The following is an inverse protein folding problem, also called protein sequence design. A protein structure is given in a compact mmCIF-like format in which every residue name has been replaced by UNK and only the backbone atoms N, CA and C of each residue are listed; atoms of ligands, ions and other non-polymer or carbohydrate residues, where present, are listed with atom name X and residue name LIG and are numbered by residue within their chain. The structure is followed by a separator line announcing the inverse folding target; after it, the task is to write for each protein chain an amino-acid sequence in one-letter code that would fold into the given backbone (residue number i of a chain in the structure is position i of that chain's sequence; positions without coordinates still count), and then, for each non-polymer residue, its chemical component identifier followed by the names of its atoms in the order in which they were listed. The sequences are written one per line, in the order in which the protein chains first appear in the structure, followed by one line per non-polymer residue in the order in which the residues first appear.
data_IF_081163686971
#
_entry.id   IF_081163686971
#
_cell.length_a   1.000
_cell.length_b   1.000
_cell.length_c   1.000
_cell.angle_alpha   90.00
_cell.angle_beta   90.00
_cell.angle_gamma   90.00
#
_symmetry.space_group_name_H-M   'P 1'
#
loop_
_entity.id
_entity.type
_entity.pdbx_description
1 polymer ?
#
# COMPACT_ATOMS: atom_id res chain seq x y z
N UNK A 1 -4.74 9.02 -1.87
CA UNK A 1 -5.83 8.04 -2.14
C UNK A 1 -5.17 7.09 -2.39
N UNK A 2 -5.49 5.68 -1.35
CA UNK A 2 -4.90 4.55 -1.75
C UNK A 2 -6.30 3.58 -1.90
N UNK A 3 -6.55 2.82 -3.17
CA UNK A 3 -7.61 1.97 -3.66
C UNK A 3 -6.79 0.82 -3.67
N UNK A 4 -7.59 -0.52 -2.94
CA UNK A 4 -7.52 -1.77 -2.94
C UNK A 4 -8.61 -2.59 -3.16
N UNK A 5 -8.26 -3.84 -3.53
CA UNK A 5 -9.34 -4.68 -3.85
C UNK A 5 -10.23 -5.45 -2.36
N UNK A 6 -11.21 -5.17 -1.90
CA UNK A 6 -12.27 -5.69 -0.90
C UNK A 6 -12.41 -7.19 -1.12
N UNK A 7 -13.58 -7.81 -0.13
CA UNK A 7 -14.26 -8.70 -0.10
C UNK A 7 -14.54 -8.66 -2.32
N UNK A 8 -15.27 -9.95 -2.28
CA UNK A 8 -15.46 -10.42 -3.43
C UNK A 8 -14.81 -9.14 -5.00
N UNK A 9 -16.32 -8.34 -5.07
CA UNK A 9 -15.88 -7.52 -6.06
C UNK A 9 -15.83 -5.88 -5.82
N UNK A 10 -15.81 -5.60 -3.95
CA UNK A 10 -15.85 -4.15 -3.43
C UNK A 10 -14.25 -4.10 -3.94
N UNK A 11 -14.04 -2.40 -3.71
CA UNK A 11 -13.14 -1.93 -3.51
C UNK A 11 -12.77 -1.16 -1.97
N UNK A 12 -11.90 -0.98 -1.17
CA UNK A 12 -11.86 -0.20 -0.18
C UNK A 12 -11.07 1.21 -0.76
N UNK A 13 -11.43 2.01 -0.82
CA UNK A 13 -10.50 3.50 -0.68
C UNK A 13 -9.93 3.82 0.64
N UNK A 14 -8.69 4.28 0.66
CA UNK A 14 -8.32 4.76 2.24
C UNK A 14 -7.53 6.12 1.93
N UNK A 15 -7.97 7.03 3.15
CA UNK A 15 -7.40 8.53 3.06
C UNK A 15 -7.15 9.10 4.13
N UNK A 16 -7.10 10.48 3.71
CA UNK A 16 -7.03 11.55 4.76
C UNK A 16 -8.37 12.71 4.63
N UNK A 17 -8.92 12.98 5.62
CA UNK A 17 -9.63 14.11 5.49
C UNK A 17 -8.72 15.43 5.47
N UNK A 18 -9.25 16.63 5.28
CA UNK A 18 -8.77 17.70 5.54
C UNK A 18 -7.72 18.09 7.20
N UNK A 19 -8.67 17.80 8.30
CA UNK A 19 -7.86 17.43 9.30
C UNK A 19 -6.98 16.39 9.59
N UNK A 20 -6.28 15.41 8.49
CA UNK A 20 -5.59 14.75 8.50
C UNK A 20 -6.05 13.24 9.31
N UNK A 21 -7.35 12.91 9.15
CA UNK A 21 -7.93 12.06 10.22
C UNK A 21 -7.97 10.82 9.40
N UNK A 22 -7.87 9.63 9.72
CA UNK A 22 -8.27 8.24 8.96
C UNK A 22 -9.46 8.40 7.74
N UNK A 23 -9.41 8.19 6.55
CA UNK A 23 -10.99 8.08 5.93
C UNK A 23 -10.60 6.50 5.19
N UNK A 24 -11.62 5.58 5.68
CA UNK A 24 -11.77 4.39 5.07
C UNK A 24 -12.93 4.39 4.38
N UNK A 25 -13.67 4.08 2.83
CA UNK A 25 -14.65 3.69 2.57
C UNK A 25 -14.57 2.27 1.93
N UNK A 26 -15.64 1.69 2.26
CA UNK A 26 -15.92 0.42 0.68
C UNK A 26 -17.07 0.66 0.07
N UNK A 27 -16.61 0.62 -1.28
CA UNK A 27 -17.59 1.00 -2.37
C UNK A 27 -17.90 -0.50 -2.47
N UNK A 28 -19.19 -0.52 -2.85
CA UNK A 28 -19.79 -1.95 -3.84
C UNK A 28 -19.53 -1.92 -5.19
N UNK A 29 -18.74 -3.23 -5.36
CA UNK A 29 -18.26 -3.19 -7.05
C UNK A 29 -19.49 -3.89 -7.80
N UNK A 30 -18.96 -3.88 -8.82
CA UNK A 30 -20.03 -4.15 -10.22
C UNK A 30 -19.17 -5.06 -10.99
N UNK A 31 -19.79 -6.21 -11.76
CA UNK A 31 -19.19 -6.88 -12.81
C UNK A 31 -18.11 -5.74 -13.99
N UNK A 32 -16.95 -6.45 -14.05
CA UNK A 32 -16.14 -6.13 -15.10
C UNK A 32 -16.69 -5.84 -16.45
N UNK A 33 -16.06 -4.92 -17.11
CA UNK A 33 -16.65 -4.45 -17.98
C UNK A 33 -15.49 -4.22 -19.14
N UNK A 34 -15.93 -4.27 -20.77
CA UNK A 34 -15.85 -3.17 -21.46
C UNK A 34 -16.42 -2.89 -22.62
N UNK A 35 -16.18 -2.03 -23.40
CA UNK A 35 -16.90 -1.60 -24.79
C UNK A 35 -16.48 -2.18 -26.28
N UNK A 36 -16.79 -2.51 -26.95
CA UNK A 36 -16.98 -3.05 -28.31
C UNK A 36 -17.70 -2.46 -29.42
N UNK A 37 -17.92 -2.26 -30.70
CA UNK A 37 -18.65 -1.41 -31.20
C UNK A 37 -19.84 -2.11 -31.43
N UNK A 38 -21.15 -1.75 -31.85
CA UNK A 38 -22.39 -2.23 -31.36
C UNK A 38 -22.69 -3.55 -32.41
N UNK A 39 -21.79 -3.35 -33.66
CA UNK A 39 -21.77 -4.25 -34.92
C UNK A 39 -21.00 -5.76 -34.47
N UNK A 40 -19.85 -5.24 -33.81
CA UNK A 40 -19.71 -6.72 -33.30
C UNK A 40 -20.02 -7.52 -31.98
N UNK A 41 -20.98 -6.83 -31.41
CA UNK A 41 -21.34 -7.25 -30.07
C UNK A 41 -21.69 -8.44 -29.97
N UNK A 42 -22.87 -8.82 -30.81
CA UNK A 42 -23.53 -10.03 -31.40
C UNK A 42 -22.62 -11.49 -31.37
N UNK A 43 -20.99 -11.49 -31.66
CA UNK A 43 -20.70 -11.95 -31.78
C UNK A 43 -19.23 -12.82 -30.76
N UNK A 44 -19.85 -11.82 -28.99
CA UNK A 44 -19.60 -11.96 -27.93
C UNK A 44 -20.23 -12.68 -27.04
N UNK A 45 -19.36 -14.07 -27.29
CA UNK A 45 -20.15 -15.32 -26.41
C UNK A 45 -19.71 -15.47 -24.79
N UNK A 46 -19.24 -14.39 -24.02
CA UNK A 46 -18.18 -14.24 -23.11
C UNK A 46 -19.18 -13.07 -22.06
N UNK A 47 -19.84 -12.48 -22.70
CA UNK A 47 -20.96 -11.63 -22.22
C UNK A 47 -21.75 -12.50 -21.02
N UNK A 48 -22.08 -11.81 -19.44
CA UNK A 48 -23.27 -11.90 -18.93
C UNK A 48 -24.30 -11.14 -18.91
N UNK A 49 -23.89 -10.05 -19.71
CA UNK A 49 -24.73 -9.12 -19.80
C UNK A 49 -24.28 -8.25 -21.63
N UNK A 50 -25.03 -7.39 -21.73
CA UNK A 50 -24.76 -6.70 -23.44
C UNK A 50 -25.94 -5.64 -23.09
N UNK A 51 -25.41 -4.18 -23.11
CA UNK A 51 -26.11 -2.97 -22.97
C UNK A 51 -25.86 -1.57 -24.24
N UNK A 52 -26.97 -1.39 -24.85
CA UNK A 52 -26.76 -0.94 -25.90
C UNK A 52 -26.92 0.42 -25.75
N UNK A 53 -26.47 1.67 -26.57
CA UNK A 53 -27.12 3.10 -26.14
C UNK A 53 -25.77 4.00 -25.85
N UNK A 54 -24.45 3.27 -26.09
CA UNK A 54 -23.43 4.25 -25.43
C UNK A 54 -22.29 4.80 -26.59
N UNK A 55 -21.63 6.13 -26.41
CA UNK A 55 -21.48 6.59 -27.77
C UNK A 55 -19.78 6.85 -27.53
N UNK A 56 -18.96 6.57 -27.64
CA UNK A 56 -17.09 6.36 -27.98
C UNK A 56 -17.27 7.84 -28.20
N UNK A 57 -15.73 8.26 -27.86
CA UNK A 57 -14.94 9.66 -28.08
C UNK A 57 -15.49 11.00 -29.61
N UNK A 58 -15.23 9.62 -30.46
CA UNK A 58 -15.31 9.93 -32.05
C UNK A 58 -16.61 9.43 -32.35
N UNK A 59 -17.53 9.44 -31.57
CA UNK A 59 -19.02 9.15 -32.32
C UNK A 59 -19.24 7.75 -32.36
N UNK A 60 -18.42 6.91 -32.37
CA UNK A 60 -18.97 5.37 -32.40
C UNK A 60 -19.65 5.01 -31.62
N UNK A 61 -20.94 3.76 -32.48
CA UNK A 61 -21.53 3.71 -31.55
C UNK A 61 -20.94 1.95 -30.75
N UNK A 62 -21.26 2.09 -29.39
CA UNK A 62 -20.52 1.05 -28.57
C UNK A 62 -21.68 0.63 -28.12
N UNK A 63 -21.17 -0.76 -27.72
CA UNK A 63 -22.17 -1.87 -26.78
C UNK A 63 -21.51 -2.01 -25.28
N UNK A 64 -21.86 -1.88 -24.11
CA UNK A 64 -21.16 -2.49 -22.83
C UNK A 64 -21.38 -3.80 -22.88
N UNK A 65 -20.13 -4.41 -22.66
CA UNK A 65 -19.98 -6.20 -22.51
C UNK A 65 -19.51 -6.32 -20.99
N UNK A 66 -20.43 -6.77 -19.89
CA UNK A 66 -20.41 -6.96 -18.63
C UNK A 66 -20.10 -8.62 -19.11
N UNK A 67 -18.70 -8.55 -18.19
CA UNK A 67 -17.83 -10.09 -18.15
C UNK A 67 -17.76 -10.54 -16.70
N UNK A 68 -17.97 -11.46 -16.18
CA UNK A 68 -17.89 -12.44 -15.38
C UNK A 68 -16.77 -12.42 -14.59
N UNK A 69 -15.72 -11.92 -15.24
CA UNK A 69 -14.22 -11.59 -14.46
C UNK A 69 -13.47 -10.64 -15.66
N UNK A 70 -12.13 -10.03 -14.67
CA UNK A 70 -11.38 -9.11 -15.67
C UNK A 70 -10.43 -9.75 -16.36
N UNK A 71 -10.60 -11.60 -16.36
CA UNK A 71 -9.89 -12.40 -17.10
C UNK A 71 -10.57 -12.17 -18.23
N UNK A 72 -11.69 -12.44 -18.46
CA UNK A 72 -12.91 -12.06 -19.87
C UNK A 72 -12.79 -10.82 -20.60
N UNK A 73 -12.50 -9.59 -19.74
CA UNK A 73 -12.38 -8.33 -20.59
C UNK A 73 -10.93 -8.28 -20.87
N UNK A 74 -9.80 -9.29 -20.50
CA UNK A 74 -8.25 -8.98 -21.03
C UNK A 74 -8.50 -9.96 -22.29
N UNK A 75 -9.46 -11.12 -22.12
CA UNK A 75 -8.90 -11.71 -23.32
C UNK A 75 -9.87 -11.09 -24.58
N UNK A 76 -10.90 -10.42 -24.28
CA UNK A 76 -11.88 -9.94 -25.15
C UNK A 76 -10.82 -8.41 -26.28
N UNK A 77 -10.35 -7.61 -24.90
CA UNK A 77 -9.07 -6.80 -25.07
C UNK A 77 -7.76 -7.08 -26.58
N UNK A 78 -7.61 -8.52 -26.67
CA UNK A 78 -6.61 -9.43 -27.19
C UNK A 78 -7.18 -9.96 -28.65
N UNK A 79 -8.53 -9.97 -28.46
CA UNK A 79 -9.22 -10.72 -29.69
C UNK A 79 -10.10 -9.08 -30.63
N UNK A 80 -9.92 -8.42 -30.31
CA UNK A 80 -10.52 -7.44 -30.92
C UNK A 80 -10.41 -5.67 -30.39
N UNK A 81 -10.43 -4.71 -31.27
CA UNK A 81 -10.73 -3.44 -30.50
C UNK A 81 -11.64 -3.40 -29.45
N UNK A 82 -11.57 -2.66 -28.41
CA UNK A 82 -12.00 -2.74 -27.11
C UNK A 82 -11.81 -1.50 -26.41
N UNK A 83 -12.99 -0.82 -25.69
CA UNK A 83 -12.80 0.77 -25.13
C UNK A 83 -12.96 0.42 -23.61
N UNK A 84 -12.06 0.87 -22.75
CA UNK A 84 -11.63 0.91 -21.48
C UNK A 84 -11.55 -0.80 -20.91
N UNK A 85 -11.02 -0.95 -21.69
CA UNK A 85 -10.75 -2.97 -20.94
C UNK A 85 -9.32 -2.57 -20.53
N UNK A 86 -8.63 -1.40 -20.78
CA UNK A 86 -6.92 -1.46 -20.17
C UNK A 86 -7.07 -0.90 -18.76
N UNK A 87 -8.50 -0.11 -18.39
CA UNK A 87 -8.62 0.69 -17.54
C UNK A 87 -8.49 -0.47 -15.82
N UNK A 88 -7.97 -0.42 -14.92
CA UNK A 88 -7.74 -1.41 -14.06
C UNK A 88 -8.96 -1.32 -13.21
N UNK A 89 -9.80 -2.47 -12.90
CA UNK A 89 -10.79 -2.50 -12.64
C UNK A 89 -11.51 -1.71 -10.95
N UNK A 90 -10.08 -2.01 -10.14
CA UNK A 90 -10.51 -0.57 -8.62
C UNK A 90 -10.94 0.92 -9.45
N UNK A 91 -10.42 1.24 -10.23
CA UNK A 91 -10.42 2.24 -11.09
C UNK A 91 -11.75 2.58 -11.41
N UNK A 92 -11.84 1.24 -12.47
CA UNK A 92 -13.34 1.20 -13.14
C UNK A 92 -14.65 1.66 -12.54
N UNK A 93 -14.36 0.87 -10.99
CA UNK A 93 -15.42 0.78 -9.92
C UNK A 93 -15.46 2.36 -9.51
N UNK A 94 -14.31 2.90 -9.22
CA UNK A 94 -14.68 4.17 -8.92
C UNK A 94 -14.84 5.27 -9.76
N UNK A 95 -14.58 5.12 -11.11
CA UNK A 95 -14.87 6.19 -11.99
C UNK A 95 -16.18 6.40 -12.11
N UNK A 96 -17.12 5.05 -11.80
CA UNK A 96 -18.48 4.70 -12.09
C UNK A 96 -19.50 5.36 -11.17
N UNK A 97 -18.47 4.72 -9.49
CA UNK A 97 -19.19 5.74 -8.40
C UNK A 97 -19.04 6.94 -8.25
N UNK A 98 -18.51 7.79 -8.99
CA UNK A 98 -18.31 8.98 -8.74
C UNK A 98 -19.31 9.43 -9.92
N UNK A 99 -19.74 9.37 -11.57
CA UNK A 99 -20.01 9.50 -12.71
C UNK A 99 -21.86 9.49 -12.02
N UNK A 100 -22.41 8.51 -10.82
CA UNK A 100 -23.37 8.37 -10.64
C UNK A 100 -23.53 9.72 -9.78
N UNK A 101 -23.08 10.87 -9.44
CA UNK A 101 -23.04 11.71 -9.12
C UNK A 101 -22.81 11.34 -7.36
N UNK A 102 -22.21 10.42 -6.85
CA UNK A 102 -21.62 10.48 -5.86
C UNK A 102 -20.75 11.36 -5.24
N UNK A 103 -20.82 11.53 -3.98
CA UNK A 103 -19.54 12.59 -3.36
C UNK A 103 -17.98 12.43 -4.01
N UNK A 104 -16.99 13.54 -4.06
CA UNK A 104 -15.71 13.19 -4.66
C UNK A 104 -14.90 12.47 -3.49
N UNK A 105 -14.41 11.51 -3.19
CA UNK A 105 -13.25 11.08 -2.20
C UNK A 105 -12.07 12.12 -1.95
N UNK A 106 -12.44 12.30 -0.52
CA UNK A 106 -10.84 13.23 -0.19
C UNK A 106 -9.43 12.48 -0.75
N UNK A 107 -8.90 13.47 -1.17
CA UNK A 107 -7.33 13.43 -1.42
C UNK A 107 -6.29 14.27 -1.23
N UNK A 108 -6.41 14.53 0.20
CA UNK A 108 -5.26 15.40 0.94
C UNK A 108 -4.07 14.91 1.68
N UNK A 109 -3.19 15.67 2.47
CA UNK A 109 -2.08 15.37 2.42
C UNK A 109 -1.80 13.91 3.16
N UNK A 110 -1.04 13.21 2.67
CA UNK A 110 -0.60 11.79 3.02
C UNK A 110 0.48 11.66 4.46
N UNK A 111 0.52 10.92 4.87
CA UNK A 111 0.82 10.82 5.91
C UNK A 111 1.84 9.68 5.58
N UNK A 112 3.23 9.86 5.86
CA UNK A 112 4.92 9.44 4.51
C UNK A 112 5.58 8.45 6.44
N UNK A 113 5.83 7.36 6.38
CA UNK A 113 6.79 7.52 6.63
C UNK A 113 8.56 7.75 5.64
N UNK A 114 9.36 7.94 6.03
CA UNK A 114 10.78 7.69 5.61
C UNK A 114 11.36 6.84 6.29
N UNK A 115 11.87 5.34 6.06
CA UNK A 115 11.83 4.57 6.40
C UNK A 115 13.48 3.93 6.48
N UNK A 116 13.98 3.34 7.31
CA UNK A 116 15.53 2.38 6.84
C UNK A 116 15.62 1.76 7.94
N UNK A 117 16.15 0.60 7.44
CA UNK A 117 16.82 -0.41 8.65
C UNK A 117 17.79 -1.11 8.32
N UNK A 118 18.80 -1.62 9.69
CA UNK A 118 19.85 -2.13 9.51
C UNK A 118 19.62 -3.35 10.16
N UNK A 119 20.66 -4.54 9.90
CA UNK A 119 20.57 -5.66 9.82
C UNK A 119 21.96 -6.67 10.06
N UNK A 120 22.12 -7.40 10.74
CA UNK A 120 23.52 -8.58 10.78
C UNK A 120 23.61 -8.96 9.06
N UNK A 121 24.68 -8.73 8.64
CA UNK A 121 24.67 -9.23 7.15
C UNK A 121 25.10 -11.31 7.66
N UNK A 122 25.45 -11.45 8.08
CA UNK A 122 25.63 -12.65 8.99
C UNK A 122 24.56 -13.32 8.98
N UNK A 123 23.69 -13.23 10.08
CA UNK A 123 22.66 -13.60 10.99
C UNK A 123 21.24 -13.18 10.44
N UNK A 124 21.14 -12.23 9.78
CA UNK A 124 19.70 -11.42 9.05
C UNK A 124 18.95 -11.01 10.46
N UNK A 125 19.18 -11.10 11.73
CA UNK A 125 19.10 -10.90 12.42
C UNK A 125 19.09 -8.98 12.61
N UNK A 126 17.61 -8.40 12.36
CA UNK A 126 17.26 -6.70 12.37
C UNK A 126 18.13 -6.15 13.75
N UNK A 127 18.93 -5.18 13.88
CA UNK A 127 19.67 -4.49 14.62
C UNK A 127 18.89 -3.03 15.02
N UNK A 128 18.31 -2.78 14.02
CA UNK A 128 18.05 -1.14 13.93
C UNK A 128 16.67 -0.90 12.97
N UNK A 129 15.89 -0.26 13.23
CA UNK A 129 14.55 0.31 12.32
C UNK A 129 14.47 1.96 12.60
N UNK A 130 14.76 2.78 11.51
CA UNK A 130 14.35 4.07 11.56
C UNK A 130 13.32 4.46 11.02
N UNK A 131 12.29 5.65 11.21
CA UNK A 131 11.19 6.22 10.63
C UNK A 131 10.96 7.61 11.12
N UNK A 132 11.66 8.64 9.88
CA UNK A 132 10.69 9.58 10.15
C UNK A 132 9.50 9.95 9.80
N UNK A 133 8.57 10.48 10.22
CA UNK A 133 7.26 10.47 10.61
C UNK A 133 6.77 12.18 10.03
N UNK A 134 6.48 12.20 8.63
CA UNK A 134 6.19 14.30 8.50
C UNK A 134 5.15 14.64 9.00
N UNK A 135 3.67 13.78 10.14
CA UNK A 135 2.91 14.66 10.70
C UNK A 135 3.38 14.85 11.85
N UNK A 136 4.05 14.00 12.50
CA UNK A 136 4.68 14.32 14.19
C UNK A 136 5.94 15.44 13.41
N UNK A 137 6.37 15.45 12.25
CA UNK A 137 7.99 16.12 11.96
C UNK A 137 8.79 15.35 13.21
N UNK A 138 8.67 14.06 13.64
CA UNK A 138 9.67 13.01 14.60
C UNK A 138 10.09 12.28 13.94
N UNK A 139 11.51 11.93 14.13
CA UNK A 139 12.29 10.54 13.60
C UNK A 139 12.11 9.28 15.29
N UNK A 140 11.74 8.48 14.82
CA UNK A 140 11.93 7.22 15.35
C UNK A 140 13.10 6.20 15.44
N UNK A 141 13.57 5.34 16.29
CA UNK A 141 14.66 4.51 16.65
C UNK A 141 13.81 3.72 17.36
N UNK A 142 14.38 2.33 17.01
CA UNK A 142 14.16 1.21 16.99
C UNK A 142 15.53 0.84 17.13
N UNK A 143 16.10 0.17 18.38
CA UNK A 143 17.44 -0.67 17.97
C UNK A 143 16.85 -1.79 19.41
N UNK A 144 18.00 -2.75 19.08
CA UNK A 144 18.37 -4.07 19.90
C UNK A 144 19.43 -4.02 20.41
N UNK A 145 19.49 -3.05 22.21
CA UNK A 145 21.13 -3.08 22.39
C UNK A 145 20.41 -3.99 23.97
N UNK A 146 20.86 -5.16 24.54
CA UNK A 146 20.22 -5.85 26.32
C UNK A 146 20.54 -5.10 27.33
N UNK A 147 21.77 -4.56 27.11
CA UNK A 147 22.55 -4.19 28.04
C UNK A 147 21.66 -2.61 28.44
N UNK A 148 21.23 -2.16 27.57
CA UNK A 148 20.54 -0.39 27.94
C UNK A 148 18.89 -1.03 27.77
N UNK A 149 18.41 -1.72 27.35
CA UNK A 149 17.15 -2.26 27.63
C UNK A 149 16.61 -2.23 29.23
N UNK A 150 17.81 -3.17 29.83
CA UNK A 150 17.85 -3.74 31.09
C UNK A 150 17.68 -2.02 32.01
N UNK A 151 18.42 -1.27 31.69
CA UNK A 151 18.68 0.24 32.50
C UNK A 151 17.08 0.84 32.29
N UNK A 152 16.28 0.84 31.25
CA UNK A 152 15.52 1.55 31.01
C UNK A 152 13.96 1.56 30.63
N UNK A 153 13.73 -0.13 30.43
CA UNK A 153 13.12 -0.62 29.79
C UNK A 153 11.61 -1.60 30.72
N UNK A 154 11.08 -1.54 31.41
CA UNK A 154 9.34 -1.70 31.93
C UNK A 154 8.90 -2.52 30.97
N UNK A 155 8.57 -3.96 31.26
CA UNK A 155 6.98 -4.48 30.68
C UNK A 155 7.50 -4.33 29.20
N UNK A 156 8.30 -4.02 28.10
CA UNK A 156 8.37 -4.07 26.80
C UNK A 156 8.16 -2.79 26.25
N UNK A 157 7.58 -1.72 27.13
CA UNK A 157 7.03 -0.13 26.90
C UNK A 157 8.47 0.39 26.60
N UNK A 158 9.26 0.64 25.60
CA UNK A 158 10.53 1.19 25.34
C UNK A 158 10.26 2.80 26.12
N UNK A 159 11.05 2.74 26.89
CA UNK A 159 11.45 4.57 27.04
C UNK A 159 11.99 5.27 25.95
N UNK A 160 12.18 6.01 26.32
CA UNK A 160 13.18 7.27 25.17
C UNK A 160 14.67 6.97 25.88
N UNK A 161 15.72 6.96 25.02
CA UNK A 161 16.66 6.75 25.30
C UNK A 161 17.44 7.86 25.34
N UNK A 162 17.07 9.16 26.51
CA UNK A 162 17.81 10.53 26.30
C UNK A 162 19.37 10.96 26.32
N UNK A 163 19.78 9.66 26.45
CA UNK A 163 21.18 9.08 27.19
C UNK A 163 22.18 9.34 25.66
N UNK A 164 21.96 8.88 24.84
CA UNK A 164 22.91 8.78 23.04
C UNK A 164 23.02 10.43 23.07
N UNK A 165 23.59 11.33 23.76
CA UNK A 165 23.12 13.11 24.07
C UNK A 165 24.67 13.89 23.70
N UNK A 166 25.79 13.56 22.62
CA UNK A 166 26.31 14.33 22.60
C UNK A 166 25.40 15.08 20.84
N UNK A 167 24.57 14.39 20.66
CA UNK A 167 23.77 15.24 19.32
C UNK A 167 22.18 14.99 19.92
N UNK A 168 22.11 16.79 20.26
CA UNK A 168 20.92 17.05 20.91
C UNK A 168 20.12 17.08 19.21
N UNK A 169 19.85 16.00 19.28
CA UNK A 169 18.10 15.61 18.36
C UNK A 169 17.10 14.81 19.48
N UNK A 170 15.71 15.57 19.81
CA UNK A 170 14.87 15.16 20.57
C UNK A 170 14.11 13.65 19.57
N UNK A 171 15.05 13.21 19.21
CA UNK A 171 14.64 11.94 19.03
C UNK A 171 14.03 10.69 19.64
N UNK A 172 13.23 10.29 19.75
CA UNK A 172 12.56 9.26 20.63
C UNK A 172 13.19 7.57 20.13
N UNK A 173 14.36 7.19 20.75
CA UNK A 173 15.01 6.27 20.34
C UNK A 173 14.87 5.40 21.68
N UNK A 174 14.75 3.74 21.57
CA UNK A 174 14.12 3.41 22.33
C UNK A 174 14.56 1.99 21.88
N UNK A 175 15.62 0.92 23.27
CA UNK A 175 16.71 0.02 22.91
C UNK A 175 15.84 -1.00 23.37
N UNK A 176 15.82 -2.33 23.05
CA UNK A 176 15.11 -3.40 22.96
C UNK A 176 15.92 -5.00 23.23
N UNK A 177 15.45 -5.91 24.41
CA UNK A 177 16.53 -6.39 24.95
C UNK A 177 16.88 -7.64 23.47
N UNK A 178 15.77 -7.91 22.72
CA UNK A 178 16.04 -8.63 21.15
C UNK A 178 15.42 -7.92 20.25
N UNK A 179 15.52 -8.66 19.29
CA UNK A 179 14.37 -8.24 17.72
C UNK A 179 13.21 -8.39 17.98
N UNK A 180 12.81 -9.66 18.71
CA UNK A 180 11.17 -9.68 18.43
C UNK A 180 10.49 -8.73 19.02
N UNK A 181 11.39 -8.26 20.35
CA UNK A 181 10.34 -7.12 21.31
C UNK A 181 10.50 -5.83 20.55
N UNK A 182 11.53 -5.57 19.81
CA UNK A 182 11.52 -4.30 18.89
C UNK A 182 10.78 -4.14 17.89
N UNK A 183 10.84 -5.58 17.38
CA UNK A 183 9.71 -5.48 16.07
C UNK A 183 8.21 -5.43 16.73
N UNK A 184 8.12 -6.19 17.57
CA UNK A 184 6.72 -6.12 18.08
C UNK A 184 6.21 -4.12 18.94
N UNK A 185 6.99 -4.07 19.42
CA UNK A 185 6.89 -2.15 19.19
C UNK A 185 6.89 -1.36 17.66
N UNK A 186 7.72 -1.83 17.24
CA UNK A 186 7.65 -1.33 15.41
C UNK A 186 6.21 -1.24 14.95
N UNK A 187 5.78 -2.70 14.82
CA UNK A 187 4.72 -2.94 14.42
C UNK A 187 3.51 -2.00 15.00
N UNK A 188 3.32 -2.35 16.69
CA UNK A 188 2.19 -1.42 17.46
C UNK A 188 2.27 0.17 16.56
N UNK A 189 3.53 0.95 16.95
CA UNK A 189 4.01 2.33 16.41
C UNK A 189 3.74 1.92 14.74
N UNK A 190 3.46 1.51 14.15
CA UNK A 190 3.48 1.40 12.56
C UNK A 190 1.21 1.17 12.43
N UNK A 191 1.00 0.63 13.76
CA UNK A 191 -0.45 0.47 13.42
C UNK A 191 -1.13 1.97 13.96
N UNK A 192 -0.43 2.38 15.25
CA UNK A 192 -0.88 3.39 15.61
C UNK A 192 -0.55 4.89 14.80
N UNK A 193 0.18 5.07 14.20
CA UNK A 193 0.86 6.13 13.24
C UNK A 193 -0.46 5.98 12.16
N UNK A 194 -0.10 4.79 11.49
CA UNK A 194 -0.69 4.47 10.27
C UNK A 194 -0.49 5.45 9.22
N UNK A 195 0.87 4.94 8.07
CA UNK A 195 1.13 5.72 7.62
C UNK A 195 0.54 5.57 6.03
N UNK A 196 0.03 6.24 5.51
CA UNK A 196 -0.47 6.34 3.77
C UNK A 196 0.76 5.40 3.08
N UNK A 197 1.94 5.96 3.33
CA UNK A 197 3.12 5.89 2.40
C UNK A 197 3.96 5.52 3.41
N UNK A 198 4.84 4.10 2.89
CA UNK A 198 5.98 4.36 3.37
C UNK A 198 7.29 4.14 2.45
N UNK A 199 8.56 4.87 2.75
CA UNK A 199 9.73 5.15 1.48
C UNK A 199 10.75 5.35 2.14
N UNK A 200 12.03 5.13 1.26
CA UNK A 200 13.03 4.94 1.49
C UNK A 200 14.35 4.49 0.27
N UNK A 201 15.72 4.44 0.60
CA UNK A 201 16.01 4.14 -0.44
C UNK A 201 16.40 2.59 -0.87
N UNK A 202 15.72 2.22 -1.94
CA UNK A 202 15.70 0.68 -2.05
C UNK A 202 14.96 -0.01 -0.82
N UNK A 203 14.10 0.46 -0.30
CA UNK A 203 13.22 0.28 0.82
C UNK A 203 12.37 -0.68 0.38
N UNK A 204 11.91 -0.83 -1.43
CA UNK A 204 11.19 -2.01 -1.24
C UNK A 204 11.68 -3.40 -1.33
N UNK A 205 12.71 -3.13 -2.25
CA UNK A 205 13.17 -4.72 -2.34
C UNK A 205 14.81 -5.00 -0.76
N UNK A 206 14.97 -4.20 -0.23
CA UNK A 206 15.54 -4.35 1.16
C UNK A 206 14.52 -4.16 2.18
N UNK A 207 14.22 -3.27 2.71
CA UNK A 207 13.92 -3.40 4.31
C UNK A 207 12.53 -3.30 4.50
N UNK A 208 11.76 -3.24 3.86
CA UNK A 208 10.46 -3.89 3.80
C UNK A 208 10.59 -5.62 3.48
N UNK A 209 11.39 -5.81 2.67
CA UNK A 209 11.37 -7.65 2.50
C UNK A 209 11.94 -7.85 3.77
N UNK A 210 12.75 -7.43 3.93
CA UNK A 210 13.45 -8.39 5.69
C UNK A 210 12.59 -7.76 6.38
N UNK A 211 11.92 -6.35 6.94
CA UNK A 211 10.88 -6.76 8.52
C UNK A 211 10.28 -7.55 8.18
N UNK A 212 9.65 -7.94 6.92
CA UNK A 212 8.43 -9.34 6.87
C UNK A 212 9.05 -10.24 7.08
N UNK A 213 10.12 -10.64 6.60
CA UNK A 213 11.08 -12.06 7.05
C UNK A 213 11.18 -12.13 8.06
N UNK A 214 12.17 -11.15 9.12
CA UNK A 214 12.32 -11.13 10.18
C UNK A 214 11.12 -11.43 11.25
N UNK A 215 9.81 -10.81 10.82
CA UNK A 215 8.40 -10.74 11.61
C UNK A 215 8.49 -12.43 11.99
N UNK A 216 8.30 -13.16 10.43
CA UNK A 216 7.63 -14.54 10.20
C UNK A 216 8.80 -15.54 10.96
N UNK A 217 9.85 -15.13 10.64
CA UNK A 217 11.27 -15.96 11.71
C UNK A 217 11.02 -15.92 12.83
N UNK A 218 10.85 -15.01 13.93
CA UNK A 218 10.22 -14.44 14.97
C UNK A 218 8.97 -14.75 15.59
N UNK A 219 8.47 -15.40 14.76
CA UNK A 219 6.87 -15.91 15.00
C UNK A 219 6.14 -15.12 15.38
N UNK A 220 6.16 -13.74 14.68
CA UNK A 220 5.52 -12.64 14.30
C UNK A 220 4.00 -13.08 13.51
N UNK A 221 3.20 -12.64 13.49
CA UNK A 221 2.42 -12.21 12.40
C UNK A 221 2.80 -10.97 11.50
N UNK A 222 3.11 -10.85 9.54
CA UNK A 222 4.04 -9.89 9.42
C UNK A 222 2.34 -9.19 8.92
N UNK A 223 1.58 -10.07 8.45
CA UNK A 223 0.11 -9.44 8.39
C UNK A 223 -0.76 -8.37 9.01
N UNK A 224 -0.17 -8.25 10.03
CA UNK A 224 -0.43 -6.93 11.14
C UNK A 224 0.40 -5.17 10.72
N UNK A 225 1.20 -5.15 9.88
CA UNK A 225 2.01 -4.50 9.00
C UNK A 225 0.83 -3.93 8.33
N UNK A 226 0.26 -4.64 7.35
CA UNK A 226 -0.58 -4.23 6.58
C UNK A 226 -2.01 -3.58 7.75
N UNK A 227 -2.86 -2.67 6.99
CA UNK A 227 -4.38 -2.22 7.72
C UNK A 227 -5.03 -2.99 7.14
N UNK A 228 -4.89 -3.61 5.83
CA UNK A 228 -6.02 -4.54 5.85
C UNK A 228 -5.47 -6.66 6.05
N UNK A 229 -5.04 -6.68 6.24
CA UNK A 229 -4.00 -7.70 7.21
C UNK A 229 -4.03 -8.85 5.77
N UNK A 230 -3.37 -8.19 4.80
CA UNK A 230 -2.50 -8.24 3.72
C UNK A 230 -1.35 -8.29 3.08
N UNK A 231 -0.22 -9.11 2.84
CA UNK A 231 1.00 -8.70 2.11
C UNK A 231 1.11 -9.62 0.77
N UNK A 232 1.40 -9.44 -0.07
CA UNK A 232 2.10 -9.56 -1.30
C UNK A 232 3.52 -10.03 -1.27
N UNK A 233 3.60 -11.00 -1.42
CA UNK A 233 5.60 -11.40 -1.48
C UNK A 233 6.09 -11.47 -2.80
N UNK A 234 6.21 -10.13 -3.31
CA UNK A 234 6.54 -9.56 -4.63
C UNK A 234 7.33 -8.43 -3.92
N UNK A 235 8.75 -8.38 -4.20
CA UNK A 235 9.39 -7.44 -3.78
C UNK A 235 10.61 -7.05 -4.92
N UNK A 236 9.91 -6.91 -6.50
CA UNK A 236 10.48 -6.58 -7.44
C UNK A 236 10.51 -4.64 -7.92
N UNK A 237 10.85 -4.05 -9.06
CA UNK A 237 10.76 -2.71 -9.06
C UNK A 237 8.78 -2.39 -8.83
N UNK A 238 7.91 -0.99 -7.97
CA UNK A 238 7.15 -0.78 -7.89
C UNK A 238 6.41 -1.43 -7.05
N UNK A 239 6.87 -2.64 -6.83
CA UNK A 239 5.93 -3.37 -5.91
C UNK A 239 5.42 -3.27 -5.03
N UNK A 240 4.27 -3.51 -4.54
CA UNK A 240 3.46 -3.12 -3.69
C UNK A 240 3.16 -4.11 -2.22
N UNK A 241 4.35 -4.53 -1.70
CA UNK A 241 3.92 -5.56 -0.51
C UNK A 241 2.94 -5.50 0.80
N UNK A 242 2.69 -4.30 1.46
CA UNK A 242 1.87 -3.38 2.19
C UNK A 242 0.41 -3.32 1.41
N UNK A 243 -0.18 -4.31 1.93
CA UNK A 243 -1.97 -3.83 1.07
C UNK A 243 -2.41 -3.12 1.67
N UNK A 244 -3.04 -1.54 1.32
CA UNK A 244 -3.30 -1.05 1.86
C UNK A 244 -2.33 0.45 2.56
N UNK A 245 -1.03 0.33 2.03
CA UNK A 245 0.05 1.67 2.05
C UNK A 245 0.58 1.43 0.66
N UNK A 246 0.91 2.58 0.50
CA UNK A 246 1.75 3.01 -0.77
C UNK A 246 3.80 2.66 -0.32
N UNK A 247 3.67 1.84 -0.87
CA UNK A 247 5.33 1.93 -0.88
C UNK A 247 6.52 2.16 -2.29
N UNK A 248 6.97 2.96 -1.59
CA UNK A 248 7.84 4.28 -3.15
C UNK A 248 9.11 3.83 -2.77
N UNK A 249 9.96 3.28 -3.69
CA UNK A 249 10.94 3.44 -3.47
C UNK A 249 12.14 4.15 -4.20
N UNK A 250 12.39 5.34 -3.48
CA UNK A 250 13.07 6.60 -4.18
C UNK A 250 14.25 6.05 -5.25
N UNK A 251 14.98 5.23 -5.02
CA UNK A 251 16.41 4.57 -5.68
C UNK A 251 15.36 4.63 -7.26
N UNK A 252 14.25 3.95 -7.47
CA UNK A 252 13.44 3.50 -8.14
C UNK A 252 12.91 5.10 -9.15
N UNK A 253 12.59 5.84 -8.39
CA UNK A 253 12.17 6.88 -8.52
C UNK A 253 12.86 8.13 -9.06
N UNK A 254 13.99 8.22 -8.18
CA UNK A 254 15.24 8.63 -9.04
C UNK A 254 15.65 8.41 -9.94
N UNK A 255 16.02 7.48 -9.84
CA UNK A 255 16.55 6.47 -11.71
C UNK A 255 15.27 6.94 -12.99
N UNK A 256 14.25 6.84 -12.49
CA UNK A 256 13.26 7.06 -13.12
C UNK A 256 12.98 8.79 -14.34
N UNK A 257 13.28 9.26 -12.72
CA UNK A 257 13.12 10.94 -13.06
C UNK A 257 14.46 11.23 -13.66
N UNK A 258 15.69 11.00 -13.82
CA UNK A 258 16.94 11.25 -14.54
C UNK A 258 17.58 10.13 -15.33
N UNK A 259 16.59 9.38 -15.57
CA UNK A 259 16.97 8.31 -16.95
C UNK A 259 18.17 7.68 -16.71
N UNK A 260 18.22 7.21 -15.13
CA UNK A 260 19.74 7.07 -14.95
C UNK A 260 19.97 5.42 -15.48
#
# INVERSE_FOLDING_TARGET
MIIERGRGRDIIIRGRTPNKERYDKTIKGHWPYCFVKTEDAPYIAEAVRKEDGYTGLFGEKLTKIICASEYDVRQLSKAGQTWEANIPYPNQVLADYINQGNEPIPNYEHRTWYLDAEWSPTTGHMRVIVAYDNFSEKEYVWFVEPTLAKQGLKDGEGKPYSQLSEYTYDTPAMAFPNERSMLIHFMRHLKKCDPDIITGWYVVGADIKQIIERCRATGLSELTLSPLRKIRYEFGDWSQPIVGRNCIDLMLAVSKLWEL
#
